data_IF_491532220965
#
_entry.id   IF_491532220965
#
_cell.length_a   1.000
_cell.length_b   1.000
_cell.length_c   1.000
_cell.angle_alpha   90.00
_cell.angle_beta   90.00
_cell.angle_gamma   90.00
#
_symmetry.space_group_name_H-M   'P 1'
#
loop_
_entity.id
_entity.type
_entity.pdbx_description
1 polymer ?
#
# COMPACT_ATOMS: atom_id res chain seq x y z
N UNK A 1 28.08 -13.01 2.55
CA UNK A 1 26.66 -13.79 1.88
C UNK A 1 25.41 -13.33 3.32
N UNK A 2 25.68 -13.13 4.93
CA UNK A 2 25.36 -12.79 5.68
C UNK A 2 25.26 -11.02 5.71
N UNK A 3 25.66 -10.14 5.06
CA UNK A 3 25.66 -9.17 5.00
C UNK A 3 24.86 -8.46 3.88
N UNK A 4 24.34 -9.47 2.94
CA UNK A 4 23.03 -9.30 1.81
C UNK A 4 21.95 -9.67 2.27
N UNK A 5 21.87 -10.45 2.94
CA UNK A 5 20.36 -10.81 3.98
C UNK A 5 20.24 -9.95 4.48
N UNK A 6 21.09 -9.11 5.89
CA UNK A 6 20.83 -8.44 7.07
C UNK A 6 20.63 -7.18 6.38
N UNK A 7 21.18 -6.66 4.70
CA UNK A 7 20.59 -5.83 4.07
C UNK A 7 18.92 -5.57 3.43
N UNK A 8 18.53 -6.97 2.88
CA UNK A 8 17.49 -7.64 2.45
C UNK A 8 15.96 -7.26 3.23
N UNK A 9 16.78 -8.08 4.74
CA UNK A 9 15.38 -7.76 5.79
C UNK A 9 15.55 -6.55 6.15
N UNK A 10 16.58 -5.68 6.15
CA UNK A 10 16.40 -4.61 6.95
C UNK A 10 15.18 -3.74 6.07
N UNK A 11 15.98 -3.60 4.86
CA UNK A 11 14.78 -2.84 3.53
C UNK A 11 13.37 -3.78 3.45
N UNK A 12 12.75 -4.56 4.24
CA UNK A 12 11.80 -5.10 4.06
C UNK A 12 10.72 -4.59 5.04
N UNK A 13 11.26 -4.58 6.17
CA UNK A 13 10.96 -4.36 8.02
C UNK A 13 10.75 -2.50 7.49
N UNK A 14 11.45 -1.90 6.60
CA UNK A 14 10.95 -0.34 6.26
C UNK A 14 10.12 -0.18 5.42
N UNK A 15 9.94 -1.46 4.31
CA UNK A 15 8.87 -1.55 3.81
C UNK A 15 7.35 -2.29 4.06
N UNK A 16 7.50 -2.85 5.11
CA UNK A 16 6.53 -3.01 6.02
C UNK A 16 6.04 -1.99 6.97
N UNK A 17 6.96 -1.52 7.32
CA UNK A 17 6.44 -0.69 8.68
C UNK A 17 6.15 0.73 7.90
N UNK A 18 6.06 1.51 6.83
CA UNK A 18 5.99 2.33 6.00
C UNK A 18 4.72 1.77 4.93
N UNK A 19 5.25 1.27 4.48
CA UNK A 19 3.76 0.67 3.58
C UNK A 19 2.35 0.41 3.92
N UNK A 20 2.45 -1.14 4.93
CA UNK A 20 1.57 -0.85 5.27
C UNK A 20 0.42 -0.36 6.18
N UNK A 21 1.09 0.85 7.01
CA UNK A 21 0.24 2.15 7.23
C UNK A 21 -0.11 2.73 6.05
N UNK A 22 0.54 3.36 5.39
CA UNK A 22 0.36 3.99 4.27
C UNK A 22 -0.60 3.62 3.35
N UNK A 23 -0.88 2.04 2.86
CA UNK A 23 -1.82 1.36 2.39
C UNK A 23 -3.10 1.93 3.31
N UNK A 24 -3.36 1.62 4.53
CA UNK A 24 -4.34 1.61 5.52
C UNK A 24 -4.43 2.73 5.59
N UNK A 25 -4.15 4.01 5.76
CA UNK A 25 -4.29 5.10 5.46
C UNK A 25 -5.02 5.60 4.29
N UNK A 26 -4.57 5.25 3.23
CA UNK A 26 -5.10 5.20 1.94
C UNK A 26 -6.77 5.04 2.06
N UNK A 27 -6.90 3.34 2.04
CA UNK A 27 -7.94 3.17 2.40
C UNK A 27 -9.02 4.06 2.98
N UNK A 28 -8.65 4.04 4.46
CA UNK A 28 -9.39 4.80 5.31
C UNK A 28 -10.39 6.43 4.56
N UNK A 29 -9.25 6.88 3.85
CA UNK A 29 -9.22 7.92 3.18
C UNK A 29 -9.90 7.96 2.48
N UNK A 30 -9.94 7.28 1.32
CA UNK A 30 -10.32 6.35 0.81
C UNK A 30 -11.81 6.38 0.96
N UNK A 31 -12.14 6.00 1.31
CA UNK A 31 -13.58 5.46 2.40
C UNK A 31 -14.28 6.92 3.04
N UNK A 32 -13.39 7.21 3.80
CA UNK A 32 -13.94 8.68 4.32
C UNK A 32 -14.45 9.53 3.05
N UNK A 33 -13.62 9.85 2.09
CA UNK A 33 -13.54 10.78 0.82
C UNK A 33 -15.03 10.33 -0.07
N UNK A 34 -15.21 9.00 -0.25
CA UNK A 34 -16.51 8.83 -1.16
C UNK A 34 -17.45 8.77 0.38
N UNK A 35 -17.46 8.38 1.42
CA UNK A 35 -18.86 8.76 2.60
C UNK A 35 -18.97 10.47 2.04
N UNK A 36 -17.80 11.78 2.15
CA UNK A 36 -17.93 12.86 1.97
C UNK A 36 -18.61 13.22 0.81
N UNK A 37 -18.05 12.72 -0.70
CA UNK A 37 -18.48 12.42 -1.97
C UNK A 37 -20.54 12.52 -1.97
N UNK A 38 -20.56 11.75 -0.81
CA UNK A 38 -22.52 11.79 -1.31
C UNK A 38 -22.75 12.67 -0.73
N UNK A 39 -22.67 13.78 -0.06
CA UNK A 39 -22.97 15.17 0.46
C UNK A 39 -22.93 16.43 0.05
N UNK A 40 -21.93 16.13 -1.52
CA UNK A 40 -21.59 16.83 -2.41
C UNK A 40 -22.73 17.22 -3.55
N UNK A 41 -22.92 18.36 -4.28
CA UNK A 41 -24.17 18.45 -5.39
C UNK A 41 -23.37 17.32 -6.55
N UNK A 42 -24.92 17.53 -7.19
CA UNK A 42 -24.43 16.13 -8.10
C UNK A 42 -23.01 16.18 -9.19
N UNK A 43 -22.84 17.59 -9.72
CA UNK A 43 -21.80 17.87 -10.38
C UNK A 43 -20.29 18.03 -10.25
N UNK A 44 -20.69 18.13 -9.01
CA UNK A 44 -18.98 17.75 -8.12
C UNK A 44 -18.51 16.38 -7.96
N UNK A 45 -20.24 15.58 -7.15
CA UNK A 45 -20.12 14.48 -6.54
C UNK A 45 -18.90 13.41 -7.71
N UNK A 46 -19.51 12.95 -8.60
CA UNK A 46 -18.38 12.19 -9.75
C UNK A 46 -16.95 12.50 -9.33
N UNK A 47 -16.57 14.12 -9.40
CA UNK A 47 -15.05 13.83 -9.30
C UNK A 47 -14.71 13.31 -7.74
N UNK A 48 -15.21 13.75 -6.85
CA UNK A 48 -14.88 12.92 -5.34
C UNK A 48 -14.80 11.83 -5.44
N UNK A 49 -16.12 10.88 -6.19
CA UNK A 49 -16.17 9.29 -6.00
C UNK A 49 -14.61 9.04 -7.14
N UNK A 50 -14.25 9.59 -7.83
CA UNK A 50 -13.46 9.25 -8.97
C UNK A 50 -11.94 9.34 -7.92
N UNK A 51 -11.99 10.07 -7.52
CA UNK A 51 -10.46 10.42 -6.14
C UNK A 51 -10.58 9.62 -5.19
N UNK A 52 -11.54 9.10 -4.63
CA UNK A 52 -12.03 8.18 -3.44
C UNK A 52 -11.74 7.13 -3.87
N UNK A 53 -12.11 6.56 -4.94
CA UNK A 53 -11.77 5.47 -5.62
C UNK A 53 -10.31 5.34 -6.20
N UNK A 54 -9.67 6.17 -6.14
CA UNK A 54 -8.08 6.10 -6.54
C UNK A 54 -7.22 5.98 -5.18
N UNK A 55 -7.51 7.14 -4.27
CA UNK A 55 -7.13 6.96 -2.94
C UNK A 55 -7.16 5.23 -2.54
N UNK A 56 -8.25 4.72 -2.84
CA UNK A 56 -8.66 2.94 -2.29
C UNK A 56 -7.48 2.24 -3.11
N UNK A 57 -7.93 2.13 -4.66
CA UNK A 57 -6.80 1.96 -5.71
C UNK A 57 -5.48 1.41 -5.33
N UNK A 58 -5.08 2.76 -5.06
CA UNK A 58 -3.67 3.39 -4.23
C UNK A 58 -2.69 2.12 -3.45
N UNK A 59 -4.43 2.46 -2.41
CA UNK A 59 -3.66 2.16 -0.76
C UNK A 59 -3.65 0.00 -1.19
N UNK A 60 -4.56 -0.62 -2.18
CA UNK A 60 -4.38 -1.85 -2.64
C UNK A 60 -3.06 -1.87 -3.14
N UNK A 61 -2.40 -1.34 -4.42
CA UNK A 61 -1.58 -1.40 -4.53
C UNK A 61 -0.07 -1.54 -3.85
N UNK A 62 -0.14 -0.85 -2.57
CA UNK A 62 0.90 -0.91 -1.87
C UNK A 62 0.89 -2.17 -1.14
N UNK A 63 -0.05 -2.36 -0.78
CA UNK A 63 -0.54 -3.54 -0.13
C UNK A 63 0.19 -4.90 -1.01
N UNK A 64 -0.03 -4.96 -2.19
CA UNK A 64 0.22 -5.70 -2.73
C UNK A 64 1.74 -5.66 -3.18
N UNK A 65 2.30 -4.67 -3.42
CA UNK A 65 3.67 -4.51 -3.90
C UNK A 65 4.68 -5.05 -2.16
N UNK A 66 3.57 -4.79 -1.06
CA UNK A 66 4.79 -5.47 -0.04
C UNK A 66 4.63 -6.88 0.08
N UNK A 67 3.08 -7.44 -0.21
CA UNK A 67 2.92 -8.99 -0.31
C UNK A 67 4.35 -9.37 -1.09
N UNK A 68 4.60 -8.87 -2.62
CA UNK A 68 5.19 -9.19 -3.38
C UNK A 68 6.89 -9.52 -2.72
N UNK A 69 7.14 -8.29 -2.00
CA UNK A 69 8.22 -7.68 -1.94
C UNK A 69 8.90 -9.18 -0.60
N UNK A 70 8.06 -9.66 0.35
CA UNK A 70 7.99 -10.82 1.33
C UNK A 70 8.07 -11.74 0.33
N UNK A 71 7.62 -12.25 -0.65
CA UNK A 71 7.82 -13.35 -1.63
C UNK A 71 9.29 -13.80 -2.23
N UNK A 72 9.29 -12.22 -2.33
CA UNK A 72 10.89 -12.28 -3.13
C UNK A 72 12.00 -12.23 -1.77
N UNK A 73 11.86 -11.87 -0.74
CA UNK A 73 13.04 -11.96 0.32
C UNK A 73 13.02 -13.38 0.66
N UNK A 74 11.67 -13.83 0.84
CA UNK A 74 12.13 -15.54 1.19
C UNK A 74 12.35 -16.72 0.08
N UNK A 75 12.52 -16.43 -1.30
CA UNK A 75 12.81 -16.65 -2.30
C UNK A 75 14.31 -17.03 -2.43
N UNK A 76 14.70 -15.34 -2.30
CA UNK A 76 16.18 -14.64 -2.03
C UNK A 76 16.54 -15.25 -1.20
N UNK A 77 16.67 -15.64 0.29
CA UNK A 77 17.14 -16.04 1.49
C UNK A 77 17.32 -17.97 1.30
N UNK A 78 16.37 -18.42 0.65
CA UNK A 78 16.71 -19.69 0.64
C UNK A 78 17.72 -20.00 -0.53
N UNK A 79 17.74 -19.23 -1.60
CA UNK A 79 18.87 -19.83 -2.25
C UNK A 79 20.23 -19.19 -1.85
N UNK A 80 20.55 -18.16 -1.22
CA UNK A 80 21.84 -17.56 -0.62
C UNK A 80 22.06 -18.67 0.65
N UNK A 81 21.17 -19.35 0.91
CA UNK A 81 22.03 -20.79 2.05
C UNK A 81 22.09 -21.51 1.27
#
# INVERSE_FOLDING_TARGET
MAYVETLLSSWLEVMKSAGVTLSLLLIIVGGVVYGLAQLQPGDTRGRWQSMAIGLFIGGVLIAAIIGAAEVIQSISSDLLT
#
